data_IF_525130141666
#
_entry.id   IF_525130141666
#
_cell.length_a   1.000
_cell.length_b   1.000
_cell.length_c   1.000
_cell.angle_alpha   90.00
_cell.angle_beta   90.00
_cell.angle_gamma   90.00
#
_symmetry.space_group_name_H-M   'P 1'
#
loop_
_entity.id
_entity.type
_entity.pdbx_description
1 polymer ?
#
# COMPACT_ATOMS: atom_id res chain seq x y z
N UNK A 1 -25.33 4.63 -2.33
CA UNK A 1 -23.81 4.79 -1.94
C UNK A 1 -23.80 6.10 -1.38
N UNK A 2 -23.68 5.68 -0.24
CA UNK A 2 -24.05 7.14 1.36
C UNK A 2 -22.14 8.21 0.80
N UNK A 3 -22.36 9.21 0.09
CA UNK A 3 -21.17 9.87 0.76
C UNK A 3 -21.38 10.69 1.90
N UNK A 4 -20.19 10.47 2.47
CA UNK A 4 -20.58 11.32 4.05
C UNK A 4 -19.27 12.53 3.81
N UNK A 5 -19.89 13.76 3.60
CA UNK A 5 -18.45 14.82 4.02
C UNK A 5 -17.87 14.90 5.37
N UNK A 6 -16.88 14.27 5.29
CA UNK A 6 -15.89 14.77 6.58
C UNK A 6 -15.55 16.65 6.79
N UNK A 7 -15.92 16.75 7.76
CA UNK A 7 -15.25 17.99 7.98
C UNK A 7 -13.88 18.18 7.95
N UNK A 8 -13.15 19.10 7.24
CA UNK A 8 -12.28 19.80 6.79
C UNK A 8 -10.80 18.69 7.88
N UNK A 9 -10.78 19.49 8.70
CA UNK A 9 -10.02 19.18 10.06
C UNK A 9 -10.00 17.01 10.72
N UNK A 10 -11.01 16.75 10.50
CA UNK A 10 -11.12 15.41 11.08
C UNK A 10 -10.61 14.53 9.64
N UNK A 11 -10.48 15.12 8.82
CA UNK A 11 -10.09 14.48 7.30
C UNK A 11 -8.83 14.93 7.37
N UNK A 12 -8.67 15.82 7.79
CA UNK A 12 -6.75 16.01 7.88
C UNK A 12 -5.87 14.83 8.88
N UNK A 13 -6.72 14.63 9.57
CA UNK A 13 -5.92 13.74 10.70
C UNK A 13 -6.09 12.15 10.28
N UNK A 14 -7.51 12.12 9.86
CA UNK A 14 -7.16 10.59 9.13
C UNK A 14 -6.08 10.62 7.86
N UNK A 15 -5.75 11.89 7.26
CA UNK A 15 -5.10 11.26 6.33
C UNK A 15 -2.99 11.30 7.05
N UNK A 16 -3.18 11.85 7.97
CA UNK A 16 -1.64 12.09 8.88
C UNK A 16 -1.83 10.34 9.34
N UNK A 17 -3.00 10.18 9.99
CA UNK A 17 -2.86 8.66 10.50
C UNK A 17 -2.22 7.57 9.47
N UNK A 18 -3.10 7.37 8.45
CA UNK A 18 -2.96 6.69 7.55
C UNK A 18 -1.37 6.68 6.65
N UNK A 19 -0.58 7.95 6.52
CA UNK A 19 0.34 8.36 6.26
C UNK A 19 1.43 7.70 6.81
N UNK A 20 1.38 8.02 8.71
CA UNK A 20 2.18 7.26 9.37
C UNK A 20 2.21 6.30 9.81
N UNK A 21 1.16 5.38 9.78
CA UNK A 21 1.06 3.80 9.44
C UNK A 21 1.74 2.73 8.46
N UNK A 22 1.74 3.69 6.94
CA UNK A 22 2.09 3.30 6.23
C UNK A 22 3.70 3.43 6.01
N UNK A 23 4.22 4.55 6.79
CA UNK A 23 5.59 5.09 6.92
C UNK A 23 6.29 3.65 7.67
N UNK A 24 5.18 3.40 9.07
CA UNK A 24 5.85 2.49 9.92
C UNK A 24 5.49 1.24 9.23
N UNK A 25 4.75 0.75 8.27
CA UNK A 25 4.52 -0.44 7.53
C UNK A 25 5.92 -0.47 6.74
N UNK A 26 6.15 0.45 5.85
CA UNK A 26 7.30 0.48 5.34
C UNK A 26 8.67 0.20 5.67
N UNK A 27 8.79 0.75 7.00
CA UNK A 27 10.09 0.52 7.81
C UNK A 27 10.08 -1.21 8.01
N UNK A 28 9.29 -2.04 8.91
CA UNK A 28 9.12 -2.90 9.17
C UNK A 28 9.35 -3.81 8.06
N UNK A 29 8.37 -3.78 6.66
CA UNK A 29 9.42 -4.51 5.45
C UNK A 29 11.06 -4.35 5.27
N UNK A 30 11.33 -3.23 5.39
CA UNK A 30 12.91 -3.59 5.69
C UNK A 30 13.47 -4.24 6.15
N UNK A 31 13.19 -3.70 7.52
CA UNK A 31 13.71 -4.58 8.80
C UNK A 31 13.32 -6.21 8.86
N UNK A 32 12.23 -6.62 8.45
CA UNK A 32 11.85 -8.22 8.17
C UNK A 32 12.66 -8.79 6.84
N UNK A 33 13.16 -8.12 5.67
CA UNK A 33 13.87 -8.25 4.75
C UNK A 33 15.26 -8.46 5.08
N UNK A 34 15.81 -7.68 5.98
CA UNK A 34 17.32 -7.93 6.28
C UNK A 34 17.46 -8.98 7.98
N UNK A 35 16.42 -9.22 8.08
CA UNK A 35 16.49 -10.12 9.28
C UNK A 35 15.86 -11.99 8.74
N UNK A 36 15.74 -11.79 7.27
CA UNK A 36 15.09 -12.79 6.81
C UNK A 36 13.71 -13.30 7.02
N UNK A 37 12.89 -12.52 7.06
CA UNK A 37 11.74 -12.79 7.57
C UNK A 37 10.68 -12.61 6.41
N UNK A 38 10.93 -12.64 4.83
CA UNK A 38 10.23 -12.76 3.98
C UNK A 38 8.89 -12.29 3.28
N UNK A 39 8.15 -13.36 3.97
CA UNK A 39 6.98 -13.50 4.32
C UNK A 39 6.27 -12.23 4.83
N UNK A 40 6.59 -11.90 6.06
CA UNK A 40 6.42 -10.66 7.08
C UNK A 40 7.06 -9.63 6.03
N UNK A 41 8.14 -9.68 5.55
CA UNK A 41 8.69 -8.56 4.76
C UNK A 41 7.60 -8.07 3.50
N UNK A 42 7.10 -9.52 3.15
CA UNK A 42 6.15 -9.18 1.82
C UNK A 42 4.30 -8.73 2.44
N UNK A 43 4.41 -9.49 3.36
CA UNK A 43 3.21 -8.61 3.86
C UNK A 43 3.13 -7.11 4.44
N UNK A 44 4.16 -6.64 4.94
CA UNK A 44 3.91 -4.96 5.37
C UNK A 44 4.56 -4.46 4.23
N UNK A 45 4.98 -4.72 3.15
CA UNK A 45 5.19 -3.98 1.84
C UNK A 45 4.24 -3.85 1.36
N UNK A 46 3.07 -4.91 1.06
CA UNK A 46 1.54 -4.97 0.66
C UNK A 46 1.14 -3.60 1.83
N UNK A 47 1.15 -3.97 2.93
CA UNK A 47 0.41 -3.20 3.71
C UNK A 47 0.42 -1.83 3.88
N UNK A 48 2.03 -1.03 3.98
CA UNK A 48 2.55 0.71 3.19
C UNK A 48 1.88 0.73 2.41
N UNK A 49 1.44 -0.13 0.79
CA UNK A 49 0.96 0.35 0.06
C UNK A 49 -0.21 0.57 -0.35
N UNK A 50 -0.87 -0.28 0.89
CA UNK A 50 -2.78 0.17 0.70
C UNK A 50 -3.00 1.07 1.73
N UNK A 51 -1.86 1.47 3.05
CA UNK A 51 -2.15 2.40 3.73
C UNK A 51 -1.92 3.92 2.44
N UNK A 52 -0.89 3.75 1.95
CA UNK A 52 -0.26 5.35 1.46
C UNK A 52 -1.33 5.38 0.19
N UNK A 53 -1.97 4.75 -0.43
CA UNK A 53 -2.99 4.98 -1.31
C UNK A 53 -4.16 5.18 -0.76
N UNK A 54 -4.45 5.00 0.55
CA UNK A 54 -5.43 5.42 1.07
C UNK A 54 -5.38 6.68 1.83
N UNK A 55 -4.55 7.28 2.14
CA UNK A 55 -3.76 8.34 2.41
C UNK A 55 -4.25 9.51 0.82
N UNK A 56 -3.71 8.87 0.05
CA UNK A 56 -3.48 9.86 -0.96
C UNK A 56 -4.83 9.83 -1.47
N UNK A 57 -5.64 8.98 -1.59
CA UNK A 57 -7.28 9.20 -2.37
C UNK A 57 -8.11 9.69 -1.71
N UNK A 58 -7.20 9.53 -0.10
CA UNK A 58 -8.39 10.93 1.08
C UNK A 58 -7.90 12.27 0.80
N UNK A 59 -7.26 12.85 0.01
CA UNK A 59 -6.20 14.08 -0.37
C UNK A 59 -7.31 14.39 -1.62
N UNK A 60 -7.97 13.14 -2.21
CA UNK A 60 -8.74 13.85 -3.13
C UNK A 60 -10.15 13.62 -3.17
N UNK A 61 -10.55 13.33 -2.00
CA UNK A 61 -12.26 13.40 -1.67
C UNK A 61 -12.73 11.84 -1.71
N UNK A 62 -11.68 10.42 -1.61
CA UNK A 62 -12.17 9.33 -2.89
C UNK A 62 -11.85 8.16 -1.00
N UNK A 63 -12.68 7.34 -1.16
CA UNK A 63 -12.70 6.77 0.00
C UNK A 63 -13.10 5.07 -0.75
N UNK A 64 -11.88 4.30 -0.49
CA UNK A 64 -12.37 2.83 -1.25
C UNK A 64 -11.68 1.83 0.10
N UNK A 65 -12.41 0.84 -0.21
CA UNK A 65 -12.92 -0.14 0.81
C UNK A 65 -12.22 -1.67 0.02
N UNK A 66 -10.95 -1.06 -0.46
CA UNK A 66 -10.38 -2.18 -1.31
C UNK A 66 -9.00 -2.72 -0.56
N UNK A 67 -8.69 -3.76 -0.87
CA UNK A 67 -7.24 -4.50 -0.54
C UNK A 67 -6.33 -4.60 -1.43
N UNK A 68 -6.79 -4.86 -2.59
CA UNK A 68 -5.81 -4.84 -3.90
C UNK A 68 -5.57 -3.66 -4.14
N UNK A 69 -4.15 -3.65 -4.20
CA UNK A 69 -3.52 -2.41 -4.69
C UNK A 69 -3.78 -1.99 -6.33
N UNK A 70 -4.38 -3.16 -7.18
CA UNK A 70 -4.53 -2.59 -8.37
C UNK A 70 -5.82 -1.34 -8.46
N UNK A 71 -7.04 -1.79 -7.52
CA UNK A 71 -7.82 -1.58 -7.28
C UNK A 71 -7.83 0.15 -6.46
N UNK A 72 -6.70 -0.01 -5.97
CA UNK A 72 -6.64 1.48 -5.26
C UNK A 72 -6.04 2.56 -5.85
N UNK A 73 -4.87 1.81 -6.95
CA UNK A 73 -4.59 2.55 -8.15
C UNK A 73 -4.80 2.62 -9.20
N UNK A 74 -6.19 2.00 -9.41
CA UNK A 74 -7.50 2.87 -10.50
C UNK A 74 -8.12 3.34 -10.02
N UNK A 75 -8.49 3.81 -8.93
CA UNK A 75 -9.67 4.84 -7.78
C UNK A 75 -8.37 6.08 -8.06
N UNK A 76 -7.45 6.01 -8.20
CA UNK A 76 -6.81 7.77 -8.23
C UNK A 76 -7.28 8.66 -8.55
N UNK A 77 -8.08 8.76 -9.76
CA UNK A 77 -8.50 9.61 -10.69
C UNK A 77 -7.74 10.50 -11.92
N UNK A 78 -8.08 11.25 -12.12
CA UNK A 78 -7.08 11.66 -13.07
C UNK A 78 -5.64 12.78 -12.11
N UNK A 79 -4.72 12.44 -12.38
CA UNK A 79 -3.70 13.39 -11.91
C UNK A 79 -2.18 12.58 -11.75
N UNK A 80 -2.18 11.36 -10.65
CA UNK A 80 -1.34 10.26 -10.39
C UNK A 80 -1.19 9.90 -11.93
N UNK A 81 0.45 9.58 -12.62
CA UNK A 81 0.93 8.93 -13.53
C UNK A 81 1.14 7.47 -13.15
N UNK A 82 0.37 6.55 -13.12
CA UNK A 82 0.70 4.98 -12.47
C UNK A 82 0.83 4.08 -13.25
N UNK A 83 0.66 4.52 -14.94
CA UNK A 83 0.61 3.49 -16.02
C UNK A 83 2.08 2.35 -15.89
N UNK A 84 3.20 3.10 -15.38
CA UNK A 84 4.04 1.98 -15.16
C UNK A 84 4.49 1.35 -14.13
N UNK A 85 3.21 1.75 -13.24
CA UNK A 85 2.96 0.33 -12.06
C UNK A 85 2.38 -0.45 -12.61
N UNK A 86 1.14 0.11 -13.82
CA UNK A 86 -0.08 -0.99 -13.90
C UNK A 86 0.65 -1.70 -15.11
N UNK A 87 2.05 -1.30 -15.92
CA UNK A 87 2.67 -2.54 -16.56
C UNK A 87 2.89 -3.51 -16.22
N UNK A 88 3.46 -3.51 -14.56
CA UNK A 88 4.00 -4.78 -14.01
C UNK A 88 3.08 -5.19 -13.38
N UNK A 89 2.15 -5.70 -14.22
CA UNK A 89 1.03 -6.31 -13.30
C UNK A 89 1.47 -7.67 -12.91
N UNK A 90 2.09 -8.75 -12.94
CA UNK A 90 2.43 -9.75 -12.20
C UNK A 90 3.04 -9.26 -10.98
N UNK A 91 4.14 -8.44 -10.75
CA UNK A 91 4.37 -8.19 -9.29
C UNK A 91 3.04 -7.34 -8.20
N UNK A 92 2.40 -6.64 -9.20
CA UNK A 92 1.14 -6.03 -8.65
C UNK A 92 0.08 -6.91 -7.70
N UNK A 93 0.09 -7.90 -8.95
CA UNK A 93 -0.59 -8.98 -8.36
C UNK A 93 0.08 -9.93 -7.18
N UNK A 94 1.01 -10.34 -7.36
CA UNK A 94 1.95 -11.05 -6.36
C UNK A 94 2.23 -10.41 -4.95
N UNK A 95 2.10 -9.00 -5.02
CA UNK A 95 2.04 -7.90 -3.79
C UNK A 95 0.57 -8.18 -3.05
N UNK A 96 -0.51 -7.80 -4.19
CA UNK A 96 -2.23 -7.67 -3.79
C UNK A 96 -2.32 -8.86 -2.60
N UNK A 97 -1.91 -10.03 -3.52
CA UNK A 97 -2.09 -11.36 -2.72
C UNK A 97 -1.49 -11.58 -1.19
N UNK A 98 -0.57 -10.98 -1.21
CA UNK A 98 0.46 -10.79 0.76
C UNK A 98 -0.42 -9.60 1.76
N UNK A 99 -2.12 -9.60 1.60
CA UNK A 99 -2.52 -9.07 2.02
C UNK A 99 -3.26 -10.05 3.34
N UNK A 100 -2.95 -11.52 2.86
CA UNK A 100 -3.33 -12.63 3.37
C UNK A 100 -2.30 -13.70 3.76
N UNK A 101 -1.60 -13.88 2.07
CA UNK A 101 -0.93 -15.30 1.89
C UNK A 101 0.22 -15.14 2.99
N UNK A 102 0.95 -14.66 3.44
CA UNK A 102 1.61 -14.86 5.08
C UNK A 102 0.98 -15.48 6.11
N UNK A 103 -0.09 -14.99 6.47
CA UNK A 103 -0.43 -15.18 7.72
C UNK A 103 -1.63 -16.41 8.02
N UNK A 104 -1.83 -16.55 6.80
CA UNK A 104 -3.45 -17.54 6.39
C UNK A 104 -2.31 -19.18 5.18
N UNK A 105 -2.61 -20.11 6.12
CA UNK A 105 -2.32 -21.10 5.15
C UNK A 105 -3.15 -21.93 4.31
N UNK A 106 -5.17 -21.41 4.35
CA UNK A 106 -5.74 -21.99 3.74
C UNK A 106 -5.73 -20.39 2.14
N UNK A 107 -5.28 -19.25 2.66
CA UNK A 107 -5.20 -18.63 1.76
C UNK A 107 -4.21 -19.11 1.02
N UNK A 108 -3.18 -19.12 1.61
CA UNK A 108 -1.67 -19.48 0.50
C UNK A 108 -2.45 -20.45 -0.39
N UNK A 109 -2.86 -21.97 0.02
CA UNK A 109 -2.86 -22.74 -0.70
C UNK A 109 -4.13 -22.43 -1.64
N UNK A 110 -4.67 -21.08 -1.89
CA UNK A 110 -5.93 -20.52 -3.06
C UNK A 110 -4.92 -20.17 -3.70
N UNK A 111 -3.54 -19.55 -3.52
CA UNK A 111 -2.51 -18.69 -4.24
C UNK A 111 -1.34 -19.54 -4.86
N UNK A 112 -1.85 -20.80 -4.73
CA UNK A 112 -0.80 -21.80 -5.00
C UNK A 112 0.50 -21.65 -4.13
N UNK A 113 0.75 -20.68 -3.19
CA UNK A 113 1.76 -20.13 -2.51
C UNK A 113 2.03 -21.44 -1.38
N UNK A 114 3.21 -22.08 -1.20
CA UNK A 114 3.57 -22.25 0.72
C UNK A 114 4.80 -21.34 1.38
N UNK A 115 4.74 -21.71 2.36
CA UNK A 115 6.04 -20.60 2.79
C UNK A 115 7.29 -20.42 2.58
N UNK A 116 7.57 -21.69 2.20
CA UNK A 116 9.10 -21.86 1.26
C UNK A 116 9.10 -21.39 0.35
N UNK A 117 8.38 -20.93 -0.34
CA UNK A 117 8.90 -20.00 -1.31
C UNK A 117 8.34 -18.59 -1.41
N UNK A 118 8.80 -18.22 -0.14
CA UNK A 118 9.17 -16.85 -0.31
C UNK A 118 10.52 -16.80 0.34
N UNK A 119 11.36 -15.92 -0.92
CA UNK A 119 12.76 -15.91 -1.08
C UNK A 119 12.72 -14.55 -0.60
N UNK A 120 14.26 -14.14 -0.86
CA UNK A 120 14.86 -12.71 -0.60
C UNK A 120 14.36 -12.15 -1.69
N UNK A 121 14.56 -12.89 -3.08
CA UNK A 121 14.36 -12.18 -4.37
C UNK A 121 12.89 -11.42 -4.11
N UNK A 122 11.84 -11.93 -3.91
CA UNK A 122 10.19 -12.04 -3.75
C UNK A 122 9.95 -10.73 -2.58
N UNK A 123 10.51 -10.63 -1.40
CA UNK A 123 10.28 -9.74 -0.54
C UNK A 123 11.47 -8.47 -0.98
N UNK A 124 12.70 -8.92 -2.10
CA UNK A 124 12.79 -7.60 -2.72
C UNK A 124 12.04 -6.64 -3.70
N UNK A 125 11.56 -7.60 -4.79
CA UNK A 125 10.41 -7.09 -5.47
C UNK A 125 9.49 -6.50 -4.83
N UNK A 126 8.84 -6.98 -3.61
CA UNK A 126 7.61 -6.60 -3.35
C UNK A 126 8.03 -5.40 -2.16
N UNK A 127 8.98 -5.08 -1.48
CA UNK A 127 9.61 -3.59 -1.05
C UNK A 127 9.69 -2.65 -2.13
N UNK A 128 10.33 -2.88 -3.69
CA UNK A 128 11.18 -2.15 -4.70
C UNK A 128 9.52 -1.71 -5.16
N UNK A 129 8.39 -2.94 -5.46
CA UNK A 129 7.50 -2.22 -5.73
C UNK A 129 6.63 -1.04 -4.70
N UNK A 130 6.55 -1.81 -3.66
CA UNK A 130 5.86 -0.37 -2.64
C UNK A 130 6.75 0.70 -2.44
N UNK A 131 7.86 0.94 -2.47
CA UNK A 131 8.66 2.43 -3.10
C UNK A 131 8.53 2.93 -4.07
N UNK A 132 8.03 2.04 -4.92
CA UNK A 132 7.82 2.87 -6.63
C UNK A 132 6.44 3.42 -5.93
N UNK A 133 5.45 2.65 -5.57
CA UNK A 133 3.81 3.74 -5.09
C UNK A 133 4.34 4.38 -4.25
N UNK A 134 5.15 4.28 -2.95
CA UNK A 134 5.57 5.50 -2.00
C UNK A 134 5.63 6.40 -2.73
N UNK A 135 6.81 6.68 -3.44
CA UNK A 135 7.13 7.75 -4.58
C UNK A 135 6.68 8.45 -5.47
N UNK A 136 5.56 7.57 -6.00
CA UNK A 136 4.05 8.27 -6.50
C UNK A 136 3.41 9.52 -5.92
N UNK A 137 2.96 8.78 -4.51
CA UNK A 137 2.19 9.89 -3.79
C UNK A 137 2.46 10.72 -2.89
N UNK A 138 3.68 10.15 -2.16
CA UNK A 138 4.42 11.16 -0.70
C UNK A 138 4.06 12.72 -1.15
N UNK A 139 4.41 13.21 -2.24
CA UNK A 139 5.27 14.62 -2.35
C UNK A 139 3.60 15.21 -2.52
N UNK A 140 2.48 14.80 -3.11
CA UNK A 140 1.10 14.78 -2.78
C UNK A 140 0.50 15.18 -1.74
N UNK A 141 0.44 14.20 -1.15
CA UNK A 141 0.16 13.95 0.55
C UNK A 141 0.72 15.12 1.26
N UNK A 142 2.22 15.27 1.18
CA UNK A 142 2.85 15.85 1.93
C UNK A 142 2.36 17.79 1.86
N UNK A 143 2.35 17.91 0.53
CA UNK A 143 1.84 19.49 -0.02
C UNK A 143 0.18 19.57 0.68
N UNK A 144 -0.22 18.87 0.60
CA UNK A 144 -1.86 18.96 0.58
C UNK A 144 -1.98 18.55 2.11
N UNK A 145 -0.89 18.06 3.31
CA UNK A 145 -1.21 18.09 4.33
C UNK A 145 0.17 20.00 5.02
N UNK A 146 0.40 19.75 4.08
CA UNK A 146 1.07 21.68 4.22
C UNK A 146 0.16 22.66 4.57
N UNK A 147 -0.53 22.65 3.73
CA UNK A 147 -1.65 23.58 3.15
C UNK A 147 -2.54 22.87 4.07
N UNK A 148 -2.76 22.52 4.85
CA UNK A 148 -3.66 22.22 6.07
C UNK A 148 -3.13 21.87 7.68
N UNK A 149 -2.38 22.84 8.37
CA UNK A 149 -1.82 22.80 9.87
C UNK A 149 -2.75 22.41 10.36
N UNK A 150 -2.76 21.54 11.24
CA UNK A 150 -3.54 20.73 12.73
C UNK A 150 -3.85 22.14 13.57
#
# INVERSE_FOLDING_TARGET
MTKRHVKGEALSEEVREWYRRAERDLAKARDDLERGWYPEGCFYAQQACEKILKAYLRTVGVVVRAHRIEALLLAKGQGLQVDDLLENRGLLEELSEQYLAPRYPNFRGRVARRLEDYDRELAESCLEMAVRIWSRVEGAIERWVLDRPS
#
